data_IF_964943661043
#
_entry.id   IF_964943661043
#
_cell.length_a   1.000
_cell.length_b   1.000
_cell.length_c   1.000
_cell.angle_alpha   90.00
_cell.angle_beta   90.00
_cell.angle_gamma   90.00
#
_symmetry.space_group_name_H-M   'P 1'
#
loop_
_entity.id
_entity.type
_entity.pdbx_description
1 polymer ?
#
# COMPACT_ATOMS: atom_id res chain seq x y z
N UNK A 1 -6.46 -1.82 16.29
CA UNK A 1 -5.71 -3.11 16.46
C UNK A 1 -5.08 -2.18 15.95
N UNK A 2 -3.79 -1.32 16.71
CA UNK A 2 -2.39 -1.34 16.24
C UNK A 2 -1.76 -2.72 15.82
N UNK A 3 -1.32 -2.56 14.73
CA UNK A 3 -0.06 -4.03 14.66
C UNK A 3 1.22 -3.59 15.21
N UNK A 4 0.77 -4.43 16.80
CA UNK A 4 2.05 -4.47 17.21
C UNK A 4 2.52 -5.78 16.62
N UNK A 5 3.85 -5.64 15.24
CA UNK A 5 4.22 -6.46 14.95
C UNK A 5 6.01 -5.76 15.67
N UNK A 6 6.19 -6.99 16.81
CA UNK A 6 7.61 -6.91 17.81
C UNK A 6 8.78 -6.63 17.06
N UNK A 7 8.81 -5.14 17.52
CA UNK A 7 10.75 -4.60 17.34
C UNK A 7 11.77 -4.86 16.07
N UNK A 8 11.12 -4.56 15.05
CA UNK A 8 11.51 -3.69 14.22
C UNK A 8 11.03 -3.03 12.85
N UNK A 9 12.69 -2.53 12.31
CA UNK A 9 12.47 -1.36 11.97
C UNK A 9 11.45 -0.83 10.74
N UNK A 10 9.76 -1.92 10.78
CA UNK A 10 9.22 -1.47 9.86
C UNK A 10 7.92 -0.77 10.98
N UNK A 11 8.04 -0.82 12.16
CA UNK A 11 7.25 0.67 12.72
C UNK A 11 6.93 2.07 11.85
N UNK A 12 8.17 2.31 11.14
CA UNK A 12 8.35 3.88 10.60
C UNK A 12 7.56 3.32 9.71
N UNK A 13 6.33 2.60 8.91
CA UNK A 13 6.14 2.16 7.81
C UNK A 13 4.16 2.11 8.49
N UNK A 14 3.80 2.82 8.65
CA UNK A 14 2.55 3.06 9.58
C UNK A 14 1.48 3.52 7.87
N UNK A 15 0.56 2.85 6.85
CA UNK A 15 -0.44 2.94 6.49
C UNK A 15 -1.44 3.82 7.48
N UNK A 16 -2.71 3.97 6.67
CA UNK A 16 -3.78 3.95 7.23
C UNK A 16 -4.63 3.75 7.28
N UNK A 17 -4.93 2.55 6.61
CA UNK A 17 -5.56 1.00 6.85
C UNK A 17 -4.27 -0.23 6.01
N UNK A 18 -4.87 -1.07 6.69
CA UNK A 18 -4.32 -2.34 6.44
C UNK A 18 -5.19 -3.67 6.59
N UNK A 19 -5.81 -4.24 5.27
CA UNK A 19 -6.61 -5.49 4.72
C UNK A 19 -5.96 -6.70 4.68
N UNK A 20 -5.96 -7.55 5.83
CA UNK A 20 -5.33 -8.92 5.41
C UNK A 20 -5.90 -9.53 5.08
N UNK A 21 -5.61 -10.50 4.30
CA UNK A 21 -5.89 -11.78 3.58
C UNK A 21 -5.20 -12.83 3.64
N UNK A 22 -5.25 -13.48 5.05
CA UNK A 22 -4.86 -14.69 5.36
C UNK A 22 -4.35 -15.71 4.46
N UNK A 23 -5.56 -15.73 4.01
CA UNK A 23 -5.58 -17.31 2.91
C UNK A 23 -5.39 -17.28 1.84
N UNK A 24 -4.99 -15.66 1.13
CA UNK A 24 -3.93 -15.30 0.00
C UNK A 24 -2.49 -14.71 0.63
N UNK A 25 -2.19 -14.97 1.67
CA UNK A 25 -0.92 -14.79 2.10
C UNK A 25 -0.66 -13.21 1.58
N UNK A 26 -1.39 -12.34 1.21
CA UNK A 26 -1.52 -10.70 1.17
C UNK A 26 -1.88 -10.10 2.20
N UNK A 27 -1.59 -8.42 1.92
CA UNK A 27 -2.16 -7.15 2.38
C UNK A 27 -2.61 -6.54 1.28
N UNK A 28 -3.85 -5.31 1.82
CA UNK A 28 -3.55 -3.94 1.10
C UNK A 28 -3.61 -2.96 2.30
N UNK A 29 -2.41 -2.31 1.50
CA UNK A 29 -1.87 -1.19 2.29
C UNK A 29 -2.92 0.11 1.71
N UNK A 30 -3.96 0.86 2.57
CA UNK A 30 -4.44 1.84 2.05
C UNK A 30 -3.65 3.28 2.80
N UNK A 31 -3.34 3.97 1.89
CA UNK A 31 -2.72 5.41 1.67
C UNK A 31 -3.55 6.72 1.24
N UNK A 32 -4.59 7.37 2.73
CA UNK A 32 -5.20 8.60 2.07
C UNK A 32 -4.79 9.53 1.76
N UNK A 33 -4.94 9.93 0.89
CA UNK A 33 -4.01 11.10 0.39
C UNK A 33 -4.81 12.62 -0.25
N UNK A 34 -4.97 13.26 0.91
CA UNK A 34 -5.65 14.77 1.29
C UNK A 34 -5.17 16.05 0.43
N UNK A 35 -4.46 15.45 -0.37
CA UNK A 35 -3.54 16.79 -0.78
C UNK A 35 -2.82 17.17 0.12
N UNK A 36 -2.70 17.03 1.26
CA UNK A 36 -2.03 17.50 2.67
C UNK A 36 -0.35 16.94 2.79
N UNK A 37 -0.07 15.81 2.13
CA UNK A 37 1.52 15.39 2.12
C UNK A 37 1.87 16.24 1.04
N UNK A 38 3.26 16.46 1.41
CA UNK A 38 4.37 17.29 0.06
C UNK A 38 4.37 15.86 -0.81
N UNK A 39 4.63 16.12 -1.89
CA UNK A 39 5.35 14.90 -2.56
C UNK A 39 6.88 14.40 -1.95
N UNK A 40 7.38 15.05 -1.53
CA UNK A 40 8.86 14.69 -0.93
C UNK A 40 8.44 13.54 -0.03
N UNK A 41 7.53 13.85 0.89
CA UNK A 41 6.89 12.88 1.97
C UNK A 41 6.61 11.38 1.37
N UNK A 42 5.61 11.87 0.57
CA UNK A 42 5.54 10.34 -0.32
C UNK A 42 6.39 9.56 -0.70
N UNK A 43 7.31 10.24 -1.36
CA UNK A 43 8.74 9.07 -1.78
C UNK A 43 9.40 8.80 -0.90
N UNK A 44 9.85 9.48 0.14
CA UNK A 44 9.88 9.11 1.12
C UNK A 44 9.38 7.77 1.71
N UNK A 45 7.72 8.25 2.24
CA UNK A 45 6.99 6.98 2.55
C UNK A 45 7.27 5.32 1.72
N UNK A 46 7.46 5.65 0.22
CA UNK A 46 7.64 4.43 -0.76
C UNK A 46 8.95 4.28 -0.63
N UNK A 47 9.97 5.20 -0.69
CA UNK A 47 11.28 4.33 -0.33
C UNK A 47 11.22 3.42 1.49
N UNK A 48 10.59 3.73 2.16
CA UNK A 48 10.30 3.16 3.13
C UNK A 48 9.67 1.45 2.93
N UNK A 49 8.96 1.97 1.94
CA UNK A 49 7.79 0.68 1.91
C UNK A 49 9.07 -0.01 0.76
N UNK A 50 10.07 0.17 -0.27
CA UNK A 50 11.08 -0.65 -0.27
C UNK A 50 11.99 -1.24 0.72
N UNK A 51 12.56 -0.05 1.37
CA UNK A 51 13.36 -0.63 2.56
C UNK A 51 13.14 -1.88 3.04
N UNK A 52 11.68 -1.53 3.65
CA UNK A 52 10.90 -2.50 4.51
C UNK A 52 11.20 -3.71 4.14
N UNK A 53 10.57 -4.26 2.75
CA UNK A 53 10.82 -5.45 2.09
C UNK A 53 12.13 -6.42 2.33
N UNK A 54 13.29 -5.41 2.62
CA UNK A 54 14.59 -5.76 2.82
C UNK A 54 15.17 -6.60 4.00
N UNK A 55 14.25 -5.84 4.87
CA UNK A 55 14.76 -5.94 6.30
C UNK A 55 13.99 -7.91 6.76
N UNK A 56 15.43 -8.65 7.53
CA UNK A 56 15.47 -10.12 7.71
C UNK A 56 14.19 -10.58 8.23
N UNK A 57 13.09 -10.10 9.31
CA UNK A 57 11.94 -9.85 9.65
C UNK A 57 10.76 -9.50 9.45
N UNK A 58 11.14 -9.38 8.53
CA UNK A 58 9.62 -9.30 7.30
C UNK A 58 8.43 -10.16 7.89
N UNK A 59 7.28 -10.13 7.97
CA UNK A 59 6.21 -11.15 7.18
C UNK A 59 6.22 -10.90 5.67
N UNK A 60 6.69 -11.85 5.49
CA UNK A 60 6.64 -12.77 3.87
C UNK A 60 4.88 -11.79 3.56
N UNK A 61 3.79 -11.76 3.90
CA UNK A 61 2.28 -11.57 3.38
C UNK A 61 2.62 -9.94 3.33
N UNK A 62 3.40 -9.37 4.09
CA UNK A 62 3.25 -7.99 3.76
C UNK A 62 4.31 -7.59 2.76
N UNK A 63 5.38 -8.39 2.21
CA UNK A 63 6.24 -8.28 0.99
C UNK A 63 5.54 -8.60 -0.19
N UNK A 64 4.16 -9.47 -0.03
CA UNK A 64 3.72 -9.69 -1.08
C UNK A 64 2.14 -8.83 -1.11
N UNK A 65 2.24 -7.58 -0.93
CA UNK A 65 0.81 -6.37 -0.46
C UNK A 65 0.94 -5.62 -1.50
N UNK A 66 0.11 -4.86 -2.14
CA UNK A 66 -0.21 -4.10 -2.71
C UNK A 66 -0.54 -2.77 -2.27
N UNK A 67 0.07 -1.35 -1.94
CA UNK A 67 0.30 -0.16 -1.72
C UNK A 67 -0.81 1.05 -2.43
N UNK A 68 -2.29 1.20 -1.48
CA UNK A 68 -2.89 1.86 -2.64
C UNK A 68 -3.49 3.38 -2.52
N UNK A 69 -2.63 4.01 -3.07
CA UNK A 69 -3.32 5.52 -2.58
C UNK A 69 -4.63 6.21 -3.03
N UNK A 70 -5.30 6.21 -2.13
CA UNK A 70 -6.44 6.70 -2.27
C UNK A 70 -6.58 8.48 -2.15
N UNK A 71 -6.79 9.09 -3.48
CA UNK A 71 -6.89 10.54 -3.45
C UNK A 71 -8.24 11.13 -2.94
N UNK A 72 -8.79 11.96 -2.54
CA UNK A 72 -9.62 12.89 -1.89
C UNK A 72 -8.72 14.61 -2.07
N UNK A 73 -9.21 15.30 -2.75
CA UNK A 73 -10.30 15.30 -4.07
C UNK A 73 -8.68 14.43 -5.14
N UNK A 74 -9.85 13.87 -6.43
CA UNK A 74 -9.50 13.25 -7.17
C UNK A 74 -8.56 14.02 -8.39
N UNK A 75 -7.05 13.69 -8.36
CA UNK A 75 -5.86 14.43 -9.11
C UNK A 75 -5.29 13.68 -10.16
N UNK A 76 -5.43 13.81 -11.56
CA UNK A 76 -4.65 13.09 -12.25
C UNK A 76 -2.81 13.64 -12.18
N UNK A 77 -2.95 14.83 -11.56
CA UNK A 77 -1.38 15.08 -12.17
C UNK A 77 -0.64 14.60 -10.35
N UNK A 78 -1.67 14.26 -9.58
CA UNK A 78 -1.03 13.59 -8.40
C UNK A 78 -0.65 12.24 -8.46
N UNK A 79 -1.86 11.92 -9.06
CA UNK A 79 -1.85 10.23 -9.29
C UNK A 79 -0.35 10.26 -10.41
N UNK A 80 0.05 10.55 -11.16
CA UNK A 80 1.04 10.61 -11.78
C UNK A 80 2.17 10.93 -10.87
N UNK A 81 2.71 12.03 -10.33
CA UNK A 81 3.30 12.24 -9.63
C UNK A 81 3.50 11.08 -8.00
N UNK A 82 2.42 10.62 -7.97
CA UNK A 82 2.48 9.67 -6.98
C UNK A 82 2.95 8.22 -7.76
N UNK A 83 2.84 7.99 -8.72
CA UNK A 83 3.08 6.78 -10.29
C UNK A 83 5.05 6.79 -10.27
N UNK A 84 4.78 8.03 -10.68
CA UNK A 84 6.56 8.42 -10.75
C UNK A 84 7.69 8.17 -9.69
N UNK A 85 6.99 8.79 -8.23
CA UNK A 85 7.82 8.17 -7.26
C UNK A 85 7.78 7.17 -7.10
N UNK A 86 6.60 6.10 -7.11
CA UNK A 86 6.75 4.58 -6.85
C UNK A 86 8.30 3.90 -7.88
N UNK A 87 8.19 4.20 -8.68
CA UNK A 87 8.69 4.02 -10.61
C UNK A 87 10.48 4.03 -9.88
N UNK A 88 10.80 5.40 -9.13
CA UNK A 88 12.02 6.26 -8.66
C UNK A 88 12.47 5.09 -7.75
N UNK A 89 11.63 4.69 -6.47
CA UNK A 89 11.42 3.64 -5.66
C UNK A 89 11.46 2.45 -5.64
N UNK A 90 11.53 1.96 -7.19
CA UNK A 90 11.13 0.70 -7.49
C UNK A 90 10.27 -0.56 -6.94
N UNK A 91 8.89 -0.05 -6.78
CA UNK A 91 8.19 -0.48 -5.76
C UNK A 91 6.78 0.20 -6.87
N UNK A 92 6.65 0.40 -7.89
CA UNK A 92 5.67 0.80 -9.32
C UNK A 92 4.84 -0.44 -9.36
N UNK A 93 5.66 -2.22 -9.39
CA UNK A 93 4.53 -3.12 -9.77
C UNK A 93 3.18 -3.14 -8.48
N UNK A 94 3.60 -2.39 -7.43
CA UNK A 94 2.98 -2.62 -6.04
C UNK A 94 1.68 -1.83 -5.73
N UNK A 95 2.42 -0.53 -6.56
CA UNK A 95 1.39 1.00 -6.04
C UNK A 95 0.21 0.73 -6.74
N UNK A 96 -0.80 1.34 -6.69
CA UNK A 96 -1.96 1.69 -7.53
C UNK A 96 -2.37 2.99 -6.92
N UNK A 97 -3.06 4.19 -7.60
CA UNK A 97 -3.63 5.09 -7.74
C UNK A 97 -5.44 5.08 -7.80
N UNK A 98 -6.18 5.02 -7.15
CA UNK A 98 -7.28 5.28 -6.90
C UNK A 98 -7.94 6.99 -6.37
N UNK A 99 -9.60 6.72 -7.19
CA UNK A 99 -9.90 7.94 -6.39
C UNK A 99 -11.03 7.41 -5.24
N UNK A 100 -11.56 8.06 -4.00
CA UNK A 100 -11.83 7.84 -2.86
C UNK A 100 -13.28 6.95 -2.92
N UNK A 101 -13.72 7.44 -4.48
CA UNK A 101 -14.84 7.11 -4.77
C UNK A 101 -15.57 4.91 -5.39
N UNK A 102 -14.22 5.09 -5.49
CA UNK A 102 -13.54 3.84 -6.34
C UNK A 102 -13.67 2.99 -4.99
N UNK A 103 -12.92 3.48 -3.58
CA UNK A 103 -12.50 2.85 -2.93
C UNK A 103 -13.53 1.50 -3.01
N UNK A 104 -14.49 1.21 -2.68
CA UNK A 104 -15.54 0.21 -2.24
C UNK A 104 -15.24 -0.75 -3.37
N UNK A 105 -15.14 -0.34 -4.80
CA UNK A 105 -14.92 -1.16 -5.80
C UNK A 105 -13.57 -1.91 -6.17
N UNK A 106 -12.56 -1.08 -5.61
CA UNK A 106 -11.01 -1.86 -5.38
C UNK A 106 -10.90 -2.59 -4.43
N UNK A 107 -11.60 -2.40 -3.23
CA UNK A 107 -12.21 -3.59 -1.86
C UNK A 107 -12.34 -4.61 -2.23
N UNK A 108 -13.72 -5.07 -2.66
CA UNK A 108 -14.52 -5.69 -3.12
C UNK A 108 -13.65 -6.53 -4.02
N UNK A 109 -12.99 -6.04 -5.37
CA UNK A 109 -12.21 -6.63 -6.33
C UNK A 109 -10.46 -7.79 -5.71
N UNK A 110 -10.45 -6.56 -4.68
CA UNK A 110 -9.27 -7.41 -3.94
C UNK A 110 -9.29 -8.51 -2.80
N UNK A 111 -10.76 -8.61 -2.45
CA UNK A 111 -11.25 -9.66 -2.01
C UNK A 111 -11.48 -10.66 -2.70
N UNK A 112 -12.32 -10.52 -4.17
CA UNK A 112 -12.76 -11.36 -4.69
C UNK A 112 -11.15 -12.41 -5.30
N UNK A 113 -10.53 -11.50 -5.67
CA UNK A 113 -9.03 -12.00 -5.67
C UNK A 113 -8.45 -12.89 -5.01
N UNK A 114 -8.20 -12.49 -3.66
CA UNK A 114 -8.15 -12.98 -2.87
C UNK A 114 -8.63 -14.17 -2.10
N UNK A 115 -10.07 -14.65 -2.26
CA UNK A 115 -10.94 -15.47 -2.19
C UNK A 115 -11.09 -16.57 -3.40
N UNK A 116 -10.63 -16.25 -4.86
CA UNK A 116 -10.01 -17.07 -6.02
C UNK A 116 -9.00 -17.59 -5.43
N UNK A 117 -7.78 -17.38 -4.93
CA UNK A 117 -6.67 -17.88 -4.74
C UNK A 117 -6.76 -18.96 -3.64
N UNK A 118 -7.39 -18.43 -3.13
CA UNK A 118 -8.24 -19.98 -1.84
C UNK A 118 -8.62 -21.39 -2.36
N UNK A 119 -9.36 -20.94 -3.51
CA UNK A 119 -10.11 -21.98 -4.32
C UNK A 119 -9.26 -23.05 -4.99
N UNK A 120 -8.36 -22.21 -5.56
CA UNK A 120 -6.93 -23.07 -6.76
C UNK A 120 -5.77 -24.23 -5.70
#
# INVERSE_FOLDING_TARGET
>A
MRWQISGGAWHEVTPDVVLVFPEASTALMLEYDRGLRSLENIAVQLQRYREAVEQPDFPSRVARSSIVYVLHPPSPTRATAILHAAAEAGVEARVAVIAAWDLATAVVDAIAKADAHRAS
#
